data_IF_952564093668
#
_entry.id   IF_952564093668
#
_cell.length_a   1.000
_cell.length_b   1.000
_cell.length_c   1.000
_cell.angle_alpha   90.00
_cell.angle_beta   90.00
_cell.angle_gamma   90.00
#
_symmetry.space_group_name_H-M   'P 1'
#
loop_
_entity.id
_entity.type
_entity.pdbx_description
1 polymer ?
#
# COMPACT_ATOMS: atom_id res chain seq x y z
N UNK A 1 -53.91 -0.79 -42.75
CA UNK A 1 -53.46 -0.60 -41.42
C UNK A 1 -54.19 0.94 -40.88
N UNK A 2 -54.76 0.88 -40.32
CA UNK A 2 -55.36 2.78 -39.90
C UNK A 2 -54.30 3.25 -39.36
N UNK A 3 -54.45 4.86 -39.76
CA UNK A 3 -52.94 5.82 -39.55
C UNK A 3 -53.08 5.63 -38.20
N UNK A 4 -54.62 5.65 -36.91
CA UNK A 4 -54.05 5.58 -35.44
C UNK A 4 -53.57 4.28 -35.37
N UNK A 5 -53.32 3.06 -36.00
CA UNK A 5 -52.81 1.53 -35.64
C UNK A 5 -50.95 1.95 -36.06
N UNK A 6 -50.41 2.67 -36.92
CA UNK A 6 -49.50 2.46 -37.15
C UNK A 6 -49.23 4.05 -36.46
N UNK A 7 -49.67 4.72 -35.49
CA UNK A 7 -48.64 5.87 -34.95
C UNK A 7 -48.95 5.02 -33.92
N UNK A 8 -50.02 4.55 -32.65
CA UNK A 8 -49.46 3.05 -31.83
C UNK A 8 -48.18 2.47 -31.94
N UNK A 9 -48.40 1.93 -33.02
CA UNK A 9 -47.09 1.22 -33.13
C UNK A 9 -45.77 1.53 -33.48
N UNK A 10 -45.59 3.16 -33.70
CA UNK A 10 -44.14 4.08 -34.07
C UNK A 10 -44.16 4.33 -31.72
N UNK A 11 -45.35 4.43 -31.28
CA UNK A 11 -45.22 5.02 -29.63
C UNK A 11 -44.88 3.85 -28.80
N UNK A 12 -45.23 2.00 -29.25
CA UNK A 12 -44.61 1.10 -28.44
C UNK A 12 -43.13 1.05 -29.03
N UNK A 13 -42.66 1.43 -30.41
CA UNK A 13 -41.57 1.08 -30.55
C UNK A 13 -40.59 2.08 -29.68
N UNK A 14 -40.96 2.88 -30.11
CA UNK A 14 -40.03 4.60 -28.90
C UNK A 14 -39.97 4.13 -27.23
N UNK A 15 -41.62 3.53 -27.22
CA UNK A 15 -41.44 3.33 -25.66
C UNK A 15 -40.25 1.99 -25.24
N UNK A 16 -40.20 0.83 -26.26
CA UNK A 16 -39.24 -0.12 -25.81
C UNK A 16 -38.26 0.26 -26.02
N UNK A 17 -37.45 1.13 -27.04
CA UNK A 17 -36.42 1.73 -27.10
C UNK A 17 -35.88 2.46 -25.94
N UNK A 18 -36.53 3.46 -25.39
CA UNK A 18 -36.55 4.33 -24.29
C UNK A 18 -36.68 3.68 -22.96
N UNK A 19 -37.62 2.34 -22.69
CA UNK A 19 -37.11 1.38 -21.29
C UNK A 19 -36.03 0.86 -21.59
N UNK A 20 -35.96 0.18 -23.07
CA UNK A 20 -34.58 -0.64 -23.18
C UNK A 20 -33.08 0.31 -22.87
N UNK A 21 -33.26 1.90 -23.06
CA UNK A 21 -32.13 2.39 -22.85
C UNK A 21 -31.73 2.75 -21.59
N UNK A 22 -32.87 2.95 -20.46
CA UNK A 22 -32.78 3.18 -18.80
C UNK A 22 -32.70 1.78 -18.53
N UNK A 23 -32.69 0.71 -19.02
CA UNK A 23 -32.47 -1.05 -18.18
C UNK A 23 -30.97 -0.62 -18.47
N UNK A 24 -31.06 -0.50 -19.68
CA UNK A 24 -29.05 -0.71 -19.74
C UNK A 24 -28.33 0.50 -19.25
N UNK A 25 -28.56 1.68 -18.84
CA UNK A 25 -28.21 2.91 -18.47
C UNK A 25 -27.93 2.58 -16.59
N UNK A 26 -28.80 1.29 -15.82
CA UNK A 26 -29.17 0.54 -14.80
C UNK A 26 -28.33 -0.49 -14.75
N UNK A 27 -27.74 -1.04 -15.83
CA UNK A 27 -26.96 -2.05 -15.71
C UNK A 27 -25.54 -1.62 -15.98
N UNK A 28 -25.15 -0.65 -17.25
CA UNK A 28 -24.46 0.45 -16.96
C UNK A 28 -24.68 1.90 -16.19
N UNK A 29 -24.53 1.29 -15.14
CA UNK A 29 -23.81 2.54 -13.82
C UNK A 29 -22.81 2.01 -14.11
N UNK A 30 -22.09 2.50 -15.11
CA UNK A 30 -20.56 3.14 -14.97
C UNK A 30 -20.59 3.80 -13.81
N UNK A 31 -20.50 3.51 -12.88
CA UNK A 31 -19.83 3.97 -11.85
C UNK A 31 -19.02 5.33 -11.78
N UNK A 32 -18.68 6.54 -12.16
CA UNK A 32 -18.11 7.49 -12.15
C UNK A 32 -16.68 7.39 -11.39
N UNK A 33 -17.42 6.28 -10.34
CA UNK A 33 -16.40 6.20 -9.56
C UNK A 33 -15.11 5.36 -9.19
N UNK A 34 -15.57 4.70 -10.46
CA UNK A 34 -14.56 3.61 -10.98
C UNK A 34 -13.37 3.92 -12.04
N UNK A 35 -13.13 5.11 -11.57
CA UNK A 35 -11.54 6.13 -11.81
C UNK A 35 -11.14 5.20 -10.86
N UNK A 36 -9.92 3.91 -11.28
CA UNK A 36 -9.71 3.08 -10.74
C UNK A 36 -9.13 3.21 -9.29
N UNK A 37 -9.60 2.89 -8.29
CA UNK A 37 -9.34 2.31 -6.68
C UNK A 37 -7.45 2.69 -6.85
N UNK A 38 -7.28 4.16 -6.71
CA UNK A 38 -6.08 3.75 -6.60
C UNK A 38 -5.31 3.66 -5.05
N UNK A 39 -4.62 2.21 -4.98
CA UNK A 39 -4.40 1.57 -3.73
C UNK A 39 -3.57 2.73 -3.08
N UNK A 40 -3.83 3.31 -2.26
CA UNK A 40 -3.15 4.48 -1.56
C UNK A 40 -2.78 3.96 -1.02
N UNK A 41 -1.31 3.59 -0.92
CA UNK A 41 -0.45 3.14 0.10
C UNK A 41 -0.20 4.32 1.00
N UNK A 42 -0.81 3.37 2.21
CA UNK A 42 -0.33 4.71 3.77
C UNK A 42 1.23 4.72 3.67
N UNK A 43 1.21 6.36 3.85
CA UNK A 43 2.67 6.78 4.43
C UNK A 43 3.66 6.29 5.70
N UNK A 44 4.45 6.33 5.51
CA UNK A 44 5.24 5.28 7.06
C UNK A 44 5.35 6.42 7.32
N UNK A 45 5.42 6.56 8.86
CA UNK A 45 4.83 7.05 9.92
C UNK A 45 6.91 8.04 10.18
N UNK A 46 6.34 9.25 10.69
CA UNK A 46 7.37 10.44 10.69
C UNK A 46 8.54 10.01 12.05
N UNK A 47 9.57 9.15 11.41
CA UNK A 47 10.54 8.49 12.10
C UNK A 47 11.66 9.13 12.85
N UNK A 48 12.16 10.30 11.94
CA UNK A 48 13.16 11.22 11.36
C UNK A 48 12.58 12.58 11.95
N UNK A 49 12.62 13.47 12.83
CA UNK A 49 11.79 14.45 13.27
C UNK A 49 12.78 15.79 12.52
N UNK A 50 12.33 17.05 12.28
CA UNK A 50 13.37 17.96 11.02
C UNK A 50 14.46 18.20 11.85
N UNK A 51 14.39 18.23 13.17
CA UNK A 51 15.71 18.88 13.65
C UNK A 51 17.01 18.25 13.81
N UNK A 52 16.23 16.79 13.31
CA UNK A 52 17.66 15.56 13.56
C UNK A 52 18.11 15.39 12.12
N UNK A 53 17.54 16.30 11.25
CA UNK A 53 18.25 16.52 9.68
C UNK A 53 19.21 17.52 9.78
N UNK A 54 20.13 17.33 9.31
CA UNK A 54 21.44 18.69 9.55
C UNK A 54 21.57 18.50 8.25
N UNK A 55 21.74 19.78 7.34
CA UNK A 55 22.57 19.88 6.23
C UNK A 55 23.41 21.08 6.22
N UNK A 56 24.75 20.55 5.35
CA UNK A 56 25.76 21.65 5.41
C UNK A 56 26.46 21.64 4.11
N UNK A 57 27.31 22.28 4.32
CA UNK A 57 27.86 22.62 2.77
C UNK A 57 28.73 21.34 2.05
N UNK A 58 29.18 20.44 3.12
CA UNK A 58 30.34 19.22 2.64
C UNK A 58 29.29 17.89 2.86
N UNK A 59 27.94 18.26 3.78
CA UNK A 59 27.49 16.18 4.26
C UNK A 59 26.09 16.89 5.17
N UNK A 60 25.29 15.59 4.88
CA UNK A 60 24.27 15.38 5.63
C UNK A 60 24.45 14.59 6.37
N UNK A 61 23.82 15.15 7.84
CA UNK A 61 24.14 14.20 9.16
C UNK A 61 22.54 13.60 9.80
N UNK A 62 22.02 12.54 9.59
CA UNK A 62 20.74 12.17 10.40
C UNK A 62 21.20 11.87 11.45
N UNK A 63 20.82 12.73 12.47
CA UNK A 63 21.05 12.44 14.37
C UNK A 63 20.28 11.61 14.72
N UNK A 64 21.13 10.15 14.63
CA UNK A 64 19.92 9.14 14.96
C UNK A 64 20.67 8.00 15.78
N UNK A 65 20.09 7.54 17.02
CA UNK A 65 20.72 6.64 18.24
C UNK A 65 20.72 5.39 17.12
N UNK A 66 21.93 4.51 17.31
CA UNK A 66 21.88 2.82 16.37
C UNK A 66 21.40 2.59 15.42
N UNK A 67 21.57 3.52 14.38
CA UNK A 67 21.13 3.41 12.95
C UNK A 67 22.09 2.56 12.26
N UNK A 68 21.64 1.79 11.32
CA UNK A 68 22.21 1.38 10.57
C UNK A 68 22.02 1.28 9.18
N UNK A 69 22.71 0.91 8.19
CA UNK A 69 22.63 1.18 7.03
C UNK A 69 22.65 -0.23 6.40
N UNK A 70 21.26 -0.41 5.34
CA UNK A 70 20.77 -1.54 4.52
C UNK A 70 20.99 -1.80 2.91
N UNK A 71 21.54 -3.33 2.27
CA UNK A 71 21.15 -3.05 0.97
C UNK A 71 20.61 -4.33 0.61
N UNK A 72 20.10 -4.41 -0.60
CA UNK A 72 18.65 -5.48 -1.10
C UNK A 72 19.13 -6.89 -1.85
N UNK A 73 18.46 -7.62 -1.81
CA UNK A 73 18.59 -8.60 -2.41
C UNK A 73 17.44 -8.35 -4.10
N UNK A 74 18.05 -8.51 -5.26
CA UNK A 74 17.35 -7.91 -5.97
C UNK A 74 15.93 -8.74 -6.57
N UNK A 75 15.03 -9.04 -5.46
CA UNK A 75 13.54 -9.20 -6.01
C UNK A 75 12.79 -8.81 -6.15
N UNK A 76 12.79 -7.46 -6.32
CA UNK A 76 11.78 -6.42 -7.21
C UNK A 76 10.56 -6.17 -6.56
N UNK A 77 10.35 -6.87 -5.29
CA UNK A 77 9.07 -6.89 -3.97
C UNK A 77 8.71 -5.50 -3.91
N UNK A 78 9.82 -4.56 -3.66
CA UNK A 78 9.72 -3.33 -3.44
C UNK A 78 9.86 -1.95 -4.42
N UNK A 79 9.71 -2.73 -5.45
CA UNK A 79 10.01 -1.63 -6.28
C UNK A 79 8.56 -0.77 -6.47
N UNK A 80 8.18 0.22 -6.89
CA UNK A 80 9.75 0.95 -7.32
C UNK A 80 10.35 1.76 -6.06
N UNK A 81 9.81 1.68 -4.84
CA UNK A 81 10.23 2.37 -3.17
C UNK A 81 11.57 2.01 -3.26
N UNK A 82 11.88 0.79 -3.22
CA UNK A 82 13.04 0.13 -2.92
C UNK A 82 14.05 -0.70 -4.12
N UNK A 83 14.80 -0.72 -4.36
CA UNK A 83 15.36 -1.75 -5.54
C UNK A 83 17.32 -1.98 -5.06
N UNK A 84 17.46 -3.05 -5.47
CA UNK A 84 18.92 -3.14 -5.26
C UNK A 84 20.19 -1.99 -5.35
N UNK A 85 19.78 -1.41 -5.91
CA UNK A 85 20.62 0.37 -6.16
C UNK A 85 20.52 0.65 -5.08
N UNK A 86 19.68 0.90 -4.32
CA UNK A 86 19.30 2.42 -3.28
C UNK A 86 19.54 1.32 -2.19
N UNK A 87 20.50 2.50 -0.75
CA UNK A 87 20.45 2.07 0.38
C UNK A 87 19.55 2.44 1.36
N UNK A 88 19.38 1.85 2.48
CA UNK A 88 18.66 2.09 3.19
C UNK A 88 19.28 2.58 4.70
N UNK A 89 18.76 3.27 5.22
CA UNK A 89 18.68 3.53 7.25
C UNK A 89 17.95 3.47 7.57
N UNK A 90 18.07 2.72 8.95
CA UNK A 90 17.41 1.43 9.36
C UNK A 90 17.80 1.64 10.98
N UNK A 91 16.49 1.97 11.66
CA UNK A 91 16.45 2.08 13.45
C UNK A 91 15.89 1.04 13.94
N UNK A 92 16.05 0.20 14.99
CA UNK A 92 14.96 -0.02 15.89
C UNK A 92 14.05 0.26 16.48
N UNK A 93 12.65 -0.20 16.28
CA UNK A 93 11.46 0.75 17.13
C UNK A 93 11.71 -0.11 18.35
N UNK A 94 11.28 0.62 19.46
CA UNK A 94 11.36 0.37 21.05
C UNK A 94 10.39 -0.32 21.15
N UNK A 95 8.90 -0.34 20.66
CA UNK A 95 7.72 -0.36 21.34
C UNK A 95 6.74 -0.92 20.24
N UNK A 96 5.55 -1.69 20.18
CA UNK A 96 5.00 -1.83 19.07
C UNK A 96 4.24 -0.37 18.94
N UNK A 97 3.91 0.23 19.35
CA UNK A 97 2.98 1.50 19.51
C UNK A 97 4.11 2.49 18.71
N UNK A 98 4.90 2.64 18.39
CA UNK A 98 5.92 3.17 17.43
C UNK A 98 5.54 2.78 16.13
N UNK A 99 5.26 1.96 15.89
CA UNK A 99 5.50 1.15 14.22
C UNK A 99 3.89 1.73 14.08
N UNK A 100 3.30 2.08 13.19
CA UNK A 100 2.08 2.35 12.38
C UNK A 100 2.14 1.63 11.15
N UNK A 101 0.66 1.51 10.57
CA UNK A 101 0.56 1.53 9.26
C UNK A 101 1.44 2.13 7.79
N UNK A 102 1.99 1.72 7.16
CA UNK A 102 2.55 2.71 5.94
C UNK A 102 3.94 2.12 6.10
N UNK A 103 4.78 2.33 7.24
CA UNK A 103 6.06 1.75 7.85
C UNK A 103 6.65 0.84 7.05
N UNK A 104 7.76 0.44 6.58
CA UNK A 104 8.83 0.17 5.93
C UNK A 104 9.39 -0.38 6.82
N UNK A 105 9.21 -2.52 7.22
CA UNK A 105 10.19 -3.00 7.92
C UNK A 105 11.05 -3.41 7.75
N UNK A 106 12.78 -4.40 8.01
CA UNK A 106 12.97 -5.71 7.88
C UNK A 106 12.18 -6.12 8.64
N UNK A 107 12.38 -7.79 9.00
CA UNK A 107 11.62 -9.10 9.52
C UNK A 107 12.30 -10.12 9.27
N UNK A 108 12.16 -11.44 10.30
CA UNK A 108 11.94 -12.38 10.67
C UNK A 108 10.77 -13.33 10.22
N UNK A 109 10.76 -14.11 8.79
CA UNK A 109 9.54 -14.58 8.44
C UNK A 109 9.96 -16.07 9.05
N UNK A 110 9.01 -16.53 9.34
CA UNK A 110 8.99 -18.37 10.12
C UNK A 110 8.94 -18.83 8.59
N UNK A 111 8.23 -18.46 7.36
CA UNK A 111 7.79 -18.78 5.91
C UNK A 111 8.95 -19.03 5.09
N UNK A 112 9.93 -18.24 5.31
CA UNK A 112 11.10 -18.12 4.22
C UNK A 112 12.22 -17.41 4.92
N UNK A 113 13.42 -18.27 4.58
CA UNK A 113 14.92 -17.65 4.99
C UNK A 113 15.24 -16.63 4.84
N UNK A 114 16.17 -16.06 5.95
CA UNK A 114 16.86 -14.53 5.96
C UNK A 114 15.80 -13.50 6.30
N UNK A 115 16.31 -12.29 5.92
CA UNK A 115 15.51 -10.95 6.32
C UNK A 115 14.91 -10.34 5.18
N UNK A 116 13.33 -10.22 5.50
CA UNK A 116 12.44 -9.73 4.65
C UNK A 116 12.78 -8.41 5.17
N UNK A 117 12.02 -7.20 3.82
CA UNK A 117 11.65 -5.55 3.94
C UNK A 117 10.32 -5.70 3.71
N UNK A 118 9.40 -5.53 3.69
CA UNK A 118 7.84 -5.14 3.03
C UNK A 118 7.36 -3.83 4.07
N UNK A 119 6.04 -3.36 3.35
CA UNK A 119 5.33 -2.65 4.11
C UNK A 119 4.01 -3.03 4.93
N UNK A 120 4.07 -2.46 6.15
CA UNK A 120 3.21 -2.38 6.97
C UNK A 120 1.79 -2.34 6.24
N UNK A 121 0.89 -2.52 6.05
CA UNK A 121 -0.14 -2.56 5.34
C UNK A 121 -1.67 -2.86 6.05
N UNK A 122 -1.25 -3.25 7.01
CA UNK A 122 -2.10 -3.12 8.28
C UNK A 122 -1.69 -3.77 9.83
N UNK A 123 -2.30 -3.17 11.03
CA UNK A 123 -2.06 -3.73 12.19
C UNK A 123 -3.30 -3.80 13.18
N UNK A 124 -3.02 -4.79 14.19
CA UNK A 124 -4.20 -5.35 14.59
C UNK A 124 -4.12 -6.05 15.90
N UNK A 125 -4.65 -6.73 16.61
CA UNK A 125 -4.28 -7.60 18.28
C UNK A 125 -5.09 -8.45 18.03
N UNK A 126 -4.74 -9.34 18.54
CA UNK A 126 -5.54 -10.74 18.92
C UNK A 126 -4.58 -11.04 20.45
N UNK A 127 -5.34 -12.23 20.61
CA UNK A 127 -5.04 -13.20 22.15
C UNK A 127 -3.87 -13.51 22.21
N UNK A 128 -2.57 -13.14 21.31
CA UNK A 128 -1.25 -13.31 21.50
C UNK A 128 -0.68 -12.02 21.25
N UNK A 129 -1.11 -10.59 21.68
CA UNK A 129 -0.96 -9.45 21.21
C UNK A 129 -0.82 -8.89 20.18
N UNK A 130 -0.47 -7.51 19.95
CA UNK A 130 -0.13 -6.95 18.55
C UNK A 130 0.31 -8.03 17.46
N UNK A 131 -0.40 -7.62 16.01
CA UNK A 131 0.41 -8.25 14.99
C UNK A 131 0.48 -7.39 13.39
N UNK A 132 1.19 -7.27 12.76
CA UNK A 132 0.97 -6.79 11.57
C UNK A 132 1.03 -8.21 10.35
N UNK A 133 0.24 -7.14 9.58
CA UNK A 133 0.29 -7.94 8.37
C UNK A 133 0.87 -6.66 7.17
N UNK A 134 2.08 -7.58 6.47
CA UNK A 134 3.17 -6.91 5.38
C UNK A 134 2.81 -7.05 3.92
N UNK A 135 2.96 -6.33 2.93
CA UNK A 135 3.20 -6.44 1.71
C UNK A 135 4.61 -6.00 1.28
N UNK A 136 5.09 -6.61 0.05
CA UNK A 136 5.61 -5.70 -0.87
C UNK A 136 4.74 -4.96 -1.62
N UNK A 137 6.05 -4.08 -1.84
CA UNK A 137 5.21 -2.55 -2.59
C UNK A 137 4.72 -2.84 -3.86
N UNK A 138 5.91 -4.22 -4.67
CA UNK A 138 5.25 -4.41 -6.00
C UNK A 138 4.79 -5.92 -5.94
N UNK A 139 4.04 -6.40 -4.87
CA UNK A 139 3.62 -8.02 -4.45
C UNK A 139 2.11 -7.86 -5.35
N UNK A 140 1.50 -8.46 -5.54
CA UNK A 140 0.02 -9.12 -6.30
C UNK A 140 -0.86 -9.06 -4.46
N UNK A 141 -0.04 -9.99 -3.34
CA UNK A 141 -1.04 -10.02 -2.27
C UNK A 141 0.09 -9.93 -1.24
N UNK A 142 -0.42 -10.18 0.21
CA UNK A 142 0.22 -9.97 1.24
C UNK A 142 1.13 -11.45 1.53
N UNK A 143 2.23 -11.09 2.09
CA UNK A 143 2.75 -11.68 3.19
C UNK A 143 2.56 -13.01 4.16
N UNK A 144 2.39 -14.06 3.95
CA UNK A 144 2.31 -15.37 4.67
C UNK A 144 2.15 -14.96 6.31
N UNK A 145 1.23 -15.22 7.20
CA UNK A 145 1.28 -15.06 8.66
C UNK A 145 1.05 -13.97 9.10
N UNK A 146 1.07 -13.76 10.38
CA UNK A 146 1.03 -12.83 10.97
C UNK A 146 2.13 -12.43 11.89
N UNK A 147 3.16 -11.11 11.62
CA UNK A 147 4.47 -10.72 12.27
C UNK A 147 4.01 -10.33 13.35
N UNK A 148 4.75 -10.89 14.66
CA UNK A 148 4.93 -10.62 16.02
C UNK A 148 6.26 -9.42 15.98
N UNK A 149 6.61 -8.03 17.05
CA UNK A 149 6.65 -7.18 17.01
C UNK A 149 8.45 -7.97 17.45
N UNK A 150 8.44 -9.07 17.99
CA UNK A 150 9.44 -9.59 18.74
C UNK A 150 10.70 -10.43 16.62
N UNK A 151 9.72 -10.25 15.89
CA UNK A 151 10.08 -10.42 14.32
C UNK A 151 10.42 -9.73 13.85
N UNK A 152 10.63 -8.61 14.42
CA UNK A 152 10.50 -7.10 13.50
C UNK A 152 11.64 -6.66 13.59
N UNK A 153 12.71 -6.26 12.92
CA UNK A 153 14.55 -6.07 13.51
C UNK A 153 14.58 -4.65 13.23
N UNK A 154 14.25 -4.03 12.38
CA UNK A 154 14.47 -2.49 12.06
C UNK A 154 13.04 -1.95 11.27
N UNK A 155 13.42 -0.79 11.53
CA UNK A 155 12.44 0.15 10.21
C UNK A 155 12.96 1.09 9.57
N UNK A 156 12.70 1.25 8.28
CA UNK A 156 13.08 1.95 7.21
C UNK A 156 12.82 3.67 7.92
N UNK A 157 13.93 4.38 7.81
CA UNK A 157 13.61 6.02 8.29
C UNK A 157 14.68 7.21 7.11
N UNK A 158 15.05 6.31 6.35
CA UNK A 158 15.31 6.94 4.65
C UNK A 158 16.08 6.54 3.64
N UNK A 159 16.16 6.14 2.67
CA UNK A 159 16.28 6.00 1.71
C UNK A 159 17.25 6.90 0.64
N UNK A 160 18.15 6.32 0.37
CA UNK A 160 19.37 7.35 -0.67
C UNK A 160 19.56 6.00 -1.78
N UNK A 161 19.45 6.73 -2.88
CA UNK A 161 19.06 6.56 -4.16
C UNK A 161 20.57 6.64 -4.58
#
# INVERSE_FOLDING_TARGET
MNTFLKILIIGIIFALGFFSSNIYADLNIENPDQFGLVDVKESPNDWIKESQILVYNSQVILDLKNAEWATFTDTHSMEPVLSSRANAIEIRPKSVDDIKVGDIISYKSEYADGTIIHRIIEKNEDEQGAYFILKGDNNPSPDPGKIRFEQIQRVVVAIVY
#
